data_IF_928307452335
#
_entry.id   IF_928307452335
#
_cell.length_a   1.000
_cell.length_b   1.000
_cell.length_c   1.000
_cell.angle_alpha   90.00
_cell.angle_beta   90.00
_cell.angle_gamma   90.00
#
_symmetry.space_group_name_H-M   'P 1'
#
loop_
_entity.id
_entity.type
_entity.pdbx_description
1 polymer ?
#
# COMPACT_ATOMS: atom_id res chain seq x y z
N UNK A 1 -9.82 2.99 -15.52
CA UNK A 1 -9.27 2.47 -14.61
C UNK A 1 -9.40 2.48 -13.19
N UNK A 2 -9.50 3.55 -13.27
CA UNK A 2 -9.39 4.08 -11.87
C UNK A 2 -10.66 3.75 -10.64
N UNK A 3 -12.05 3.55 -11.62
CA UNK A 3 -13.36 3.08 -11.25
C UNK A 3 -13.12 1.86 -10.28
N UNK A 4 -12.67 1.06 -10.89
CA UNK A 4 -12.31 -0.47 -10.31
C UNK A 4 -11.67 -0.34 -8.99
N UNK A 5 -10.45 0.34 -8.57
CA UNK A 5 -9.91 0.83 -7.73
C UNK A 5 -11.07 1.69 -6.28
N UNK A 6 -11.62 2.62 -7.10
CA UNK A 6 -12.92 3.72 -6.40
C UNK A 6 -13.83 2.70 -5.85
N UNK A 7 -14.24 1.28 -6.34
CA UNK A 7 -15.04 0.34 -5.62
C UNK A 7 -14.77 0.25 -4.48
N UNK A 8 -13.20 -0.41 -4.32
CA UNK A 8 -12.40 -1.45 -3.14
C UNK A 8 -12.88 -0.19 -2.42
N UNK A 9 -12.29 1.06 -2.57
CA UNK A 9 -12.81 2.19 -1.85
C UNK A 9 -13.56 2.45 -0.98
N UNK A 10 -14.63 2.59 -2.15
CA UNK A 10 -16.36 2.51 -1.57
C UNK A 10 -16.82 2.19 -0.50
N UNK A 11 -16.47 0.79 -1.44
CA UNK A 11 -16.96 -0.46 -0.05
C UNK A 11 -16.66 -0.83 1.00
N UNK A 12 -14.78 -0.18 1.25
CA UNK A 12 -13.98 0.04 2.79
C UNK A 12 -14.49 1.08 3.80
N UNK A 13 -15.33 2.22 2.88
CA UNK A 13 -15.71 3.16 3.93
C UNK A 13 -17.22 2.99 3.74
N UNK A 14 -18.05 2.22 3.03
CA UNK A 14 -19.21 1.58 3.53
C UNK A 14 -19.49 1.09 4.67
N UNK A 15 -18.33 0.00 4.68
CA UNK A 15 -18.39 -0.91 5.92
C UNK A 15 -17.71 -0.30 7.12
N UNK A 16 -17.11 1.19 6.87
CA UNK A 16 -16.85 2.01 7.96
C UNK A 16 -17.97 3.53 8.47
N UNK A 17 -19.31 2.78 7.95
CA UNK A 17 -20.16 3.84 8.22
C UNK A 17 -20.46 4.02 9.70
N UNK A 18 -20.66 2.99 10.71
CA UNK A 18 -20.37 3.28 12.22
C UNK A 18 -18.61 3.68 12.94
N UNK A 19 -18.02 3.78 12.11
CA UNK A 19 -16.58 4.37 12.88
C UNK A 19 -16.77 5.39 13.37
N UNK A 20 -16.52 5.76 14.74
CA UNK A 20 -16.86 6.54 15.92
C UNK A 20 -15.31 7.11 16.00
N UNK A 21 -14.74 7.14 15.44
CA UNK A 21 -13.56 7.79 15.38
C UNK A 21 -12.86 8.76 15.59
N UNK A 22 -11.61 9.98 14.92
CA UNK A 22 -11.47 10.71 14.62
C UNK A 22 -11.02 11.30 13.07
N UNK A 23 -11.45 12.40 12.45
CA UNK A 23 -11.27 12.36 10.58
C UNK A 23 -9.51 11.75 11.39
N UNK A 24 -8.24 12.55 11.96
CA UNK A 24 -7.39 11.40 11.84
C UNK A 24 -6.94 9.71 11.77
N UNK A 25 -7.73 9.38 12.40
CA UNK A 25 -8.03 8.14 12.41
C UNK A 25 -8.60 7.57 10.94
N UNK A 26 -9.17 8.28 10.22
CA UNK A 26 -9.97 7.80 9.12
C UNK A 26 -8.93 8.21 8.22
N UNK A 27 -8.14 9.08 8.40
CA UNK A 27 -7.34 9.25 7.33
C UNK A 27 -5.91 8.16 7.58
N UNK A 28 -5.62 7.68 8.53
CA UNK A 28 -4.69 6.41 8.86
C UNK A 28 -5.19 5.52 8.44
N UNK A 29 -6.42 5.21 8.31
CA UNK A 29 -7.26 3.73 7.91
C UNK A 29 -7.05 3.88 6.54
N UNK A 30 -7.33 5.00 5.55
CA UNK A 30 -7.48 5.30 3.88
C UNK A 30 -5.86 4.69 3.67
N UNK A 31 -4.87 5.65 4.72
CA UNK A 31 -3.39 5.44 3.81
C UNK A 31 -3.55 3.98 4.24
N UNK A 32 -3.98 3.33 4.93
CA UNK A 32 -3.18 1.44 5.44
C UNK A 32 -4.14 0.79 4.17
N UNK A 33 -5.35 1.13 3.98
CA UNK A 33 -6.04 0.67 2.62
C UNK A 33 -4.99 0.67 1.77
N UNK A 34 -4.67 1.63 1.17
CA UNK A 34 -3.46 2.47 -0.30
C UNK A 34 -2.39 1.56 0.22
N UNK A 35 -1.77 1.08 1.63
CA UNK A 35 -0.81 0.33 1.48
C UNK A 35 -0.74 -1.23 1.21
N UNK A 36 -2.11 -1.59 1.84
CA UNK A 36 -2.30 -3.40 1.45
C UNK A 36 -2.86 -3.25 -0.03
N UNK A 37 -3.65 -2.33 -0.47
CA UNK A 37 -3.89 -2.36 -2.16
C UNK A 37 -2.60 -2.80 -3.04
N UNK A 38 -1.49 -2.16 -2.44
CA UNK A 38 -0.40 -1.90 -3.10
C UNK A 38 0.76 -3.13 -2.59
N UNK A 39 0.56 -4.04 -1.38
CA UNK A 39 1.54 -4.88 -1.31
C UNK A 39 1.03 -5.94 -1.08
N UNK A 40 -0.33 -6.42 -0.92
CA UNK A 40 -0.67 -7.53 -0.78
C UNK A 40 -0.91 -8.16 -1.70
N UNK A 41 -0.53 -9.69 -1.79
CA UNK A 41 -0.50 -10.70 -3.37
C UNK A 41 -1.56 -10.61 -4.00
N UNK A 42 -1.49 -10.72 -4.97
CA UNK A 42 -2.56 -10.68 -6.19
C UNK A 42 -3.01 -12.07 -6.21
N UNK A 43 -3.85 -12.72 -6.93
CA UNK A 43 -4.27 -13.87 -7.13
C UNK A 43 -3.25 -14.31 -8.10
N UNK A 44 -2.82 -16.05 -8.17
CA UNK A 44 -2.03 -17.02 -8.52
C UNK A 44 -2.34 -16.86 -9.83
N UNK A 45 -3.41 -16.24 -10.42
CA UNK A 45 -3.74 -16.03 -11.84
C UNK A 45 -2.80 -15.33 -12.56
N UNK A 46 -3.56 -13.88 -11.73
CA UNK A 46 -2.82 -12.61 -11.86
C UNK A 46 -1.29 -12.33 -11.83
N UNK A 47 -1.01 -13.43 -10.83
CA UNK A 47 0.57 -13.22 -11.01
C UNK A 47 1.10 -14.00 -12.32
N UNK A 48 1.00 -14.86 -12.65
CA UNK A 48 1.15 -15.74 -13.83
C UNK A 48 1.05 -14.66 -15.35
N UNK A 49 0.18 -13.79 -14.91
CA UNK A 49 -0.23 -12.82 -16.09
C UNK A 49 0.94 -11.82 -16.18
N UNK A 50 1.30 -11.32 -15.06
CA UNK A 50 2.37 -10.26 -14.75
C UNK A 50 3.90 -11.22 -14.16
N UNK A 51 3.81 -11.94 -15.23
CA UNK A 51 5.70 -12.88 -15.50
C UNK A 51 6.36 -13.00 -13.47
N UNK A 52 5.09 -13.11 -12.36
CA UNK A 52 5.93 -13.52 -11.02
C UNK A 52 5.75 -12.37 -10.51
N UNK A 53 4.95 -11.25 -10.99
CA UNK A 53 5.11 -10.06 -10.26
C UNK A 53 4.07 -9.91 -9.47
N UNK A 54 4.08 -10.12 -7.95
CA UNK A 54 3.52 -10.76 -6.58
C UNK A 54 2.28 -9.82 -6.71
N UNK A 55 2.30 -8.53 -6.64
CA UNK A 55 1.97 -7.24 -6.03
C UNK A 55 1.58 -5.96 -7.02
N UNK A 56 1.03 -5.01 -6.62
CA UNK A 56 0.79 -3.60 -8.12
C UNK A 56 2.04 -3.34 -7.87
N UNK A 57 2.61 -2.88 -6.25
CA UNK A 57 4.02 -2.06 -5.55
C UNK A 57 4.88 -2.50 -7.03
N UNK A 58 5.12 -3.94 -6.61
CA UNK A 58 6.20 -4.79 -7.90
C UNK A 58 6.02 -4.95 -9.22
N UNK A 59 4.87 -4.41 -9.57
CA UNK A 59 4.49 -4.50 -11.00
C UNK A 59 5.28 -2.99 -11.54
N UNK A 60 4.59 -2.01 -10.54
CA UNK A 60 4.98 -0.30 -10.90
C UNK A 60 6.56 -0.45 -10.90
N UNK A 61 7.11 -0.78 -9.45
CA UNK A 61 8.51 -0.07 -9.46
C UNK A 61 9.54 -1.20 -9.78
N UNK A 62 9.33 -2.77 -10.46
CA UNK A 62 9.73 -3.75 -11.16
C UNK A 62 10.55 -4.43 -10.50
N UNK A 63 10.78 -4.06 -8.68
CA UNK A 63 11.71 -4.41 -7.27
C UNK A 63 11.07 -5.02 -6.48
N UNK A 64 11.51 -6.47 -6.02
CA UNK A 64 10.95 -7.27 -4.87
C UNK A 64 12.06 -7.27 -4.08
N UNK A 65 11.94 -7.21 -2.56
CA UNK A 65 13.20 -7.42 -1.54
C UNK A 65 13.13 -8.00 -0.97
N UNK A 66 12.07 -9.04 -0.44
CA UNK A 66 11.92 -10.44 0.08
C UNK A 66 10.39 -11.17 -0.60
N UNK A 67 10.56 -12.47 -0.96
CA UNK A 67 9.25 -13.43 -1.21
C UNK A 67 8.29 -12.99 -0.45
N UNK A 68 8.02 -12.52 1.16
CA UNK A 68 7.10 -12.21 1.96
C UNK A 68 6.55 -10.79 2.01
N UNK A 69 5.23 -10.71 1.16
CA UNK A 69 4.69 -8.87 1.30
C UNK A 69 4.79 -8.78 2.35
N UNK A 70 4.86 -8.85 3.50
CA UNK A 70 4.58 -7.78 4.27
C UNK A 70 5.77 -7.44 4.97
N UNK A 71 7.41 -7.96 4.42
CA UNK A 71 8.97 -7.44 4.71
C UNK A 71 9.14 -6.86 3.45
N UNK A 72 8.06 -6.57 2.36
CA UNK A 72 8.52 -5.22 1.02
C UNK A 72 7.74 -4.66 1.83
N UNK A 73 6.66 -4.08 2.41
CA UNK A 73 6.24 -3.41 2.87
C UNK A 73 6.98 -2.60 3.90
N UNK A 74 7.19 -3.28 4.76
CA UNK A 74 8.36 -2.62 6.20
C UNK A 74 9.89 -1.88 5.24
N UNK A 75 9.93 -2.62 4.14
CA UNK A 75 11.51 -2.40 3.69
C UNK A 75 11.38 -1.00 3.03
N UNK A 76 10.09 -0.97 2.02
CA UNK A 76 9.56 0.06 1.53
C UNK A 76 9.33 1.74 2.40
N UNK A 77 8.75 0.81 4.08
CA UNK A 77 8.20 1.72 4.64
C UNK A 77 9.06 2.37 5.79
N UNK A 78 10.34 1.65 5.78
CA UNK A 78 11.00 1.75 6.64
C UNK A 78 12.48 3.04 6.63
N UNK A 79 12.37 4.07 4.91
CA UNK A 79 13.01 4.76 4.81
C UNK A 79 14.36 4.45 4.61
N UNK A 80 14.88 3.23 4.56
CA UNK A 80 16.13 2.42 4.75
C UNK A 80 17.06 3.17 5.88
N UNK A 81 16.19 3.95 6.41
CA UNK A 81 17.82 4.73 7.41
C UNK A 81 17.82 5.66 7.65
N UNK A 82 17.31 6.48 6.13
CA UNK A 82 17.59 7.74 5.83
C UNK A 82 17.47 8.87 6.75
N UNK A 83 18.64 8.99 7.92
CA UNK A 83 18.22 10.19 8.82
C UNK A 83 17.51 11.60 8.15
N UNK A 84 16.87 12.12 8.93
CA UNK A 84 16.00 13.77 8.16
C UNK A 84 17.43 14.40 8.14
N UNK A 85 18.00 14.41 7.12
CA UNK A 85 18.94 15.88 7.20
C UNK A 85 18.80 17.15 7.94
N UNK A 86 19.47 17.04 8.33
CA UNK A 86 19.20 18.77 9.66
C UNK A 86 19.28 19.21 8.42
N UNK A 87 18.49 20.46 8.07
CA UNK A 87 18.26 21.15 7.82
C UNK A 87 19.42 22.00 8.29
N UNK A 88 19.87 22.75 7.16
CA UNK A 88 21.45 23.76 7.30
C UNK A 88 20.43 25.19 7.77
N UNK A 89 20.35 25.50 8.80
CA UNK A 89 20.11 27.08 9.14
C UNK A 89 20.05 28.12 7.80
N UNK A 90 19.40 28.59 7.45
CA UNK A 90 20.05 29.79 6.61
C UNK A 90 19.99 30.81 7.38
#
# INVERSE_FOLDING_TARGET
MVDRLMRFLDRACFNAHYFHGTLASAELRVRALALLWNFCPSSPMTVRKHHGQACPAERLNGKRYADNWLENLLASGSMNGLRRYQQNPL
#
